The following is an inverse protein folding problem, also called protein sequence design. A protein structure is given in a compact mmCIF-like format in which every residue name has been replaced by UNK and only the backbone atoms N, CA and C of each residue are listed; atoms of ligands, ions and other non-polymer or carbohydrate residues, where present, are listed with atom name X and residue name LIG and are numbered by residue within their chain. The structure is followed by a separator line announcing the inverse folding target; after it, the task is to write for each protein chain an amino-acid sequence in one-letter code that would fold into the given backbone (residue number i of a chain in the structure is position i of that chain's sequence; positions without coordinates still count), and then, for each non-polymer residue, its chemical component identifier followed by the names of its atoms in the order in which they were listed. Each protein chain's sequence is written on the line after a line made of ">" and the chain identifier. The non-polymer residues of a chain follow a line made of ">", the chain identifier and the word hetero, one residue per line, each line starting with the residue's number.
data_IF_035886024581
#
_entry.id   IF_035886024581
#
_cell.length_a   1.000
_cell.length_b   1.000
_cell.length_c   1.000
_cell.angle_alpha   90.00
_cell.angle_beta   90.00
_cell.angle_gamma   90.00
#
_symmetry.space_group_name_H-M   'P 1'
#
loop_
_entity.id
_entity.type
_entity.pdbx_description
1 polymer ?
#
# COMPACT_ATOMS: atom_id res chain seq x y z
N UNK A 1 16.73 36.66 22.60
CA UNK A 1 15.89 36.58 23.70
C UNK A 1 14.86 35.05 23.23
N UNK A 2 15.20 34.31 23.95
CA UNK A 2 14.74 32.70 23.63
C UNK A 2 13.67 32.59 24.62
N UNK A 3 12.58 32.97 25.29
CA UNK A 3 11.69 32.16 26.08
C UNK A 3 11.51 30.79 25.74
N UNK A 4 13.01 30.25 26.07
CA UNK A 4 12.61 28.73 26.40
C UNK A 4 11.34 28.43 27.92
N UNK A 5 10.19 28.42 28.16
CA UNK A 5 9.61 28.18 29.03
C UNK A 5 9.64 26.75 29.31
N UNK A 6 10.83 26.54 31.33
CA UNK A 6 10.75 24.57 31.31
C UNK A 6 9.25 24.45 31.53
N UNK A 7 9.06 22.90 31.17
CA UNK A 7 7.99 22.23 30.80
C UNK A 7 8.61 21.25 31.92
N UNK A 8 7.93 21.52 33.93
CA UNK A 8 8.45 20.34 34.38
C UNK A 8 7.63 19.19 34.47
N UNK A 9 8.38 18.33 34.99
CA UNK A 9 7.57 16.68 34.36
C UNK A 9 6.45 16.61 35.64
N UNK A 10 5.45 16.55 35.42
CA UNK A 10 4.37 16.37 36.17
C UNK A 10 4.61 14.64 36.11
N UNK A 11 4.48 13.92 37.45
CA UNK A 11 4.61 13.05 37.96
C UNK A 11 3.49 12.23 37.93
N UNK A 12 2.64 11.68 36.54
CA UNK A 12 1.74 11.04 37.11
C UNK A 12 1.86 9.53 37.36
N UNK A 13 1.09 9.34 38.78
CA UNK A 13 0.73 8.66 39.47
C UNK A 13 -0.15 7.38 38.73
N UNK A 14 -0.20 6.53 38.00
CA UNK A 14 -1.37 5.72 37.62
C UNK A 14 -1.79 4.80 38.76
N UNK A 15 -2.78 4.74 39.62
CA UNK A 15 -3.27 4.37 40.42
C UNK A 15 -4.99 3.16 39.82
N UNK A 16 -4.69 1.68 39.57
CA UNK A 16 -6.08 0.58 39.76
C UNK A 16 -6.50 0.55 38.53
N UNK A 17 -6.10 -0.77 38.12
CA UNK A 17 -7.41 -1.39 37.31
C UNK A 17 -6.93 -2.54 37.18
N UNK A 18 -6.59 -4.08 37.90
CA UNK A 18 -7.46 -4.88 37.81
C UNK A 18 -8.74 -5.66 37.12
N UNK A 19 -8.94 -5.45 35.98
CA UNK A 19 -10.13 -6.32 35.39
C UNK A 19 -9.97 -7.54 34.29
N UNK A 20 -10.20 -8.44 34.58
CA UNK A 20 -10.68 -9.89 34.10
C UNK A 20 -10.36 -9.98 32.55
N UNK A 21 -9.51 -11.55 32.56
CA UNK A 21 -9.64 -11.98 31.57
C UNK A 21 -10.79 -12.69 31.38
N UNK A 22 -11.23 -12.71 30.30
CA UNK A 22 -12.74 -13.04 29.44
C UNK A 22 -11.91 -14.03 28.73
N UNK A 23 -12.53 -15.60 29.17
CA UNK A 23 -12.17 -16.12 28.30
C UNK A 23 -13.44 -16.57 27.18
N UNK A 24 -13.30 -16.50 26.22
CA UNK A 24 -14.11 -16.97 25.08
C UNK A 24 -14.49 -18.65 25.02
N UNK A 25 -15.68 -18.61 25.13
CA UNK A 25 -16.49 -19.92 25.29
C UNK A 25 -16.74 -20.16 23.60
N UNK A 26 -16.32 -21.58 23.36
CA UNK A 26 -16.26 -22.49 22.23
C UNK A 26 -17.55 -22.46 21.78
N UNK A 27 -17.86 -21.79 20.24
CA UNK A 27 -19.27 -22.10 19.85
C UNK A 27 -19.31 -23.98 19.53
N UNK A 28 -20.64 -24.29 19.99
CA UNK A 28 -20.89 -25.65 18.92
C UNK A 28 -20.95 -25.35 18.14
N UNK A 29 -20.56 -25.90 16.92
CA UNK A 29 -20.93 -26.46 16.00
C UNK A 29 -22.28 -27.22 15.56
N UNK A 30 -23.16 -27.51 15.92
CA UNK A 30 -24.04 -28.57 15.28
C UNK A 30 -24.45 -28.44 14.40
N UNK A 31 -24.89 -29.83 14.43
CA UNK A 31 -25.29 -30.31 12.45
C UNK A 31 -26.33 -30.42 11.72
N UNK A 32 -26.16 -30.03 10.78
CA UNK A 32 -27.85 -30.44 9.80
C UNK A 32 -28.93 -30.13 10.13
N UNK A 33 -29.35 -29.68 8.86
CA UNK A 33 -30.51 -30.52 8.03
C UNK A 33 -31.23 -29.32 6.89
N UNK A 34 -31.24 -29.90 5.68
CA UNK A 34 -31.93 -29.58 4.84
C UNK A 34 -31.60 -30.41 3.14
N UNK A 35 -31.37 -31.70 3.63
CA UNK A 35 -31.81 -32.63 2.56
C UNK A 35 -32.63 -32.56 2.05
N UNK A 36 -33.26 -31.48 0.87
CA UNK A 36 -34.55 -32.04 -0.08
C UNK A 36 -34.33 -31.63 -0.93
N UNK A 37 -33.66 -33.03 -1.78
CA UNK A 37 -34.25 -33.40 -3.79
C UNK A 37 -35.36 -33.94 -3.75
N UNK A 38 -35.67 -32.81 -4.91
CA UNK A 38 -36.56 -33.41 -5.56
C UNK A 38 -36.70 -33.42 -7.15
N UNK A 39 -36.72 -35.03 -7.52
CA UNK A 39 -36.26 -35.84 -8.63
C UNK A 39 -36.89 -34.96 -9.74
N UNK A 40 -36.44 -35.71 -11.31
CA UNK A 40 -35.81 -34.91 -12.36
C UNK A 40 -37.33 -34.99 -13.42
N UNK A 41 -36.56 -33.82 -13.85
CA UNK A 41 -37.01 -33.66 -15.69
C UNK A 41 -36.11 -33.25 -17.04
N UNK A 42 -36.01 -34.85 -17.25
CA UNK A 42 -35.27 -34.94 -18.78
C UNK A 42 -36.36 -34.58 -20.08
N UNK A 43 -36.25 -33.42 -20.79
CA UNK A 43 -36.31 -33.11 -22.28
C UNK A 43 -35.98 -32.08 -22.72
N UNK A 44 -35.91 -31.81 -24.07
CA UNK A 44 -34.65 -31.44 -24.62
C UNK A 44 -33.83 -30.52 -25.56
N UNK A 45 -32.63 -30.07 -25.00
CA UNK A 45 -32.05 -29.66 -26.45
C UNK A 45 -32.75 -28.76 -27.97
N UNK A 46 -32.54 -27.66 -27.20
CA UNK A 46 -32.36 -26.31 -28.88
C UNK A 46 -31.74 -25.44 -28.27
N UNK A 47 -30.46 -25.17 -28.84
CA UNK A 47 -29.17 -24.29 -28.55
C UNK A 47 -30.26 -22.80 -29.61
N UNK A 48 -29.98 -22.24 -29.12
CA UNK A 48 -29.10 -20.89 -29.57
C UNK A 48 -27.59 -20.05 -29.00
N UNK A 49 -26.32 -19.94 -29.42
CA UNK A 49 -25.41 -19.64 -29.53
C UNK A 49 -25.57 -17.89 -29.02
N UNK A 50 -25.85 -17.64 -27.96
CA UNK A 50 -25.30 -16.32 -27.06
C UNK A 50 -23.80 -16.18 -26.61
N UNK A 51 -23.02 -16.09 -27.61
CA UNK A 51 -21.85 -15.61 -26.67
C UNK A 51 -21.91 -14.24 -25.88
N UNK A 52 -21.92 -14.93 -24.66
CA UNK A 52 -22.06 -14.49 -23.10
C UNK A 52 -20.11 -14.32 -23.26
N UNK A 53 -19.52 -12.94 -22.96
CA UNK A 53 -17.90 -13.05 -23.17
C UNK A 53 -17.98 -13.92 -21.70
N UNK A 54 -17.10 -14.97 -22.32
CA UNK A 54 -16.43 -15.45 -21.08
C UNK A 54 -15.92 -14.62 -20.14
N UNK A 55 -15.76 -13.80 -19.19
CA UNK A 55 -15.05 -13.73 -18.19
C UNK A 55 -14.34 -14.56 -17.56
N UNK A 56 -13.61 -14.93 -18.17
CA UNK A 56 -12.35 -15.59 -17.05
C UNK A 56 -12.20 -14.67 -15.88
N UNK A 57 -12.68 -15.13 -15.11
CA UNK A 57 -12.35 -14.81 -13.76
C UNK A 57 -11.12 -15.64 -13.42
N UNK A 58 -10.09 -15.69 -14.34
CA UNK A 58 -8.68 -15.70 -13.59
C UNK A 58 -8.17 -15.00 -12.59
N UNK A 59 -8.73 -15.46 -10.69
CA UNK A 59 -8.22 -15.13 -9.75
C UNK A 59 -6.74 -14.54 -9.95
N UNK A 60 -6.15 -13.39 -9.67
CA UNK A 60 -4.65 -13.61 -9.74
C UNK A 60 -4.45 -14.43 -8.43
N UNK A 61 -3.68 -15.53 -8.67
CA UNK A 61 -3.14 -15.95 -7.42
C UNK A 61 -2.14 -15.11 -6.84
N UNK A 62 -2.40 -14.01 -5.71
CA UNK A 62 -1.76 -13.18 -5.62
C UNK A 62 -0.64 -13.36 -4.97
N UNK A 63 0.59 -13.06 -5.49
CA UNK A 63 1.90 -12.23 -4.45
C UNK A 63 1.61 -11.02 -5.07
N UNK A 64 1.37 -9.84 -4.52
CA UNK A 64 0.69 -8.76 -4.16
C UNK A 64 2.12 -8.14 -4.79
N UNK A 65 1.89 -7.44 -6.35
CA UNK A 65 2.94 -6.34 -7.22
C UNK A 65 3.54 -5.63 -6.54
N UNK A 66 4.77 -5.16 -6.15
CA UNK A 66 5.55 -4.11 -5.21
C UNK A 66 4.72 -3.20 -5.55
N UNK A 67 4.59 -2.50 -6.80
CA UNK A 67 3.24 -1.32 -7.14
C UNK A 67 2.20 -1.15 -6.43
N UNK A 68 1.45 -2.10 -6.15
CA UNK A 68 0.51 -2.18 -5.49
C UNK A 68 0.53 -1.92 -4.22
N UNK A 69 1.56 -2.59 -3.65
CA UNK A 69 1.59 -2.58 -2.22
C UNK A 69 2.53 -1.33 -1.57
N UNK A 70 3.26 -1.18 -2.39
CA UNK A 70 3.45 0.77 -2.26
C UNK A 70 2.54 1.47 -2.25
N UNK A 71 1.64 1.62 -3.27
CA UNK A 71 0.77 2.49 -3.29
C UNK A 71 -0.80 2.22 -2.27
N UNK A 72 -1.05 0.75 -1.60
CA UNK A 72 -1.90 0.59 -0.53
C UNK A 72 -1.51 0.98 0.51
N UNK A 73 -0.17 0.52 1.08
CA UNK A 73 0.94 1.39 2.17
C UNK A 73 0.62 2.70 2.10
N UNK A 74 0.97 3.88 1.18
CA UNK A 74 0.87 4.92 0.98
C UNK A 74 -0.58 6.01 0.74
N UNK A 75 -1.69 5.31 0.48
CA UNK A 75 -2.99 4.99 0.91
C UNK A 75 -2.98 4.90 2.16
N UNK A 76 -3.07 4.08 2.94
CA UNK A 76 -3.61 3.87 4.70
C UNK A 76 -2.77 4.75 5.26
N UNK A 77 -1.24 4.91 5.28
CA UNK A 77 -0.83 5.90 6.08
C UNK A 77 -1.28 7.40 5.96
N UNK A 78 -1.81 7.61 4.61
CA UNK A 78 -2.09 8.73 4.10
C UNK A 78 -3.66 9.49 5.02
N UNK A 79 -4.49 8.50 4.56
CA UNK A 79 -5.60 8.12 5.43
C UNK A 79 -5.43 8.57 7.21
N UNK A 80 -4.80 7.55 7.73
CA UNK A 80 -4.46 7.42 9.06
C UNK A 80 -3.94 9.03 9.25
N UNK A 81 -2.84 9.57 9.03
CA UNK A 81 -2.37 11.44 9.18
C UNK A 81 -3.59 12.33 9.30
N UNK A 82 -4.22 12.21 8.08
CA UNK A 82 -5.03 13.31 7.83
C UNK A 82 -6.65 13.05 8.22
N UNK A 83 -6.73 11.59 9.21
CA UNK A 83 -8.23 10.97 9.57
C UNK A 83 -9.34 11.22 8.26
N UNK A 84 -8.99 10.91 7.03
CA UNK A 84 -9.45 10.93 6.17
C UNK A 84 -9.63 9.60 5.67
N UNK A 85 -10.76 9.68 4.69
CA UNK A 85 -12.04 8.00 4.13
C UNK A 85 -10.72 8.32 3.17
N UNK A 86 -10.40 6.82 3.06
CA UNK A 86 -9.77 6.41 1.73
C UNK A 86 -10.17 6.12 0.40
N UNK A 87 -11.62 6.89 0.02
CA UNK A 87 -12.18 6.79 -0.85
C UNK A 87 -12.22 8.61 -1.46
N UNK A 88 -11.60 8.99 -0.50
CA UNK A 88 -11.41 10.76 -0.73
C UNK A 88 -9.86 10.68 -1.27
N UNK A 89 -9.15 9.72 -1.25
CA UNK A 89 -7.85 9.59 -2.05
C UNK A 89 -7.25 9.41 -3.10
N UNK A 90 -6.91 10.25 -4.09
CA UNK A 90 -7.09 10.06 -5.29
C UNK A 90 -5.37 9.79 -5.67
N UNK A 91 -5.19 8.41 -6.75
CA UNK A 91 -3.78 8.23 -7.25
C UNK A 91 -3.45 8.94 -8.29
N UNK A 92 -2.35 9.79 -8.28
CA UNK A 92 -2.15 10.88 -9.74
C UNK A 92 -1.05 9.76 -10.20
N UNK A 93 0.20 9.51 -9.44
CA UNK A 93 1.16 8.70 -10.34
C UNK A 93 1.84 7.21 -9.28
N UNK A 94 2.24 6.03 -10.01
CA UNK A 94 2.94 5.32 -9.52
C UNK A 94 3.92 4.78 -10.44
N UNK A 95 5.16 4.80 -9.93
CA UNK A 95 6.05 4.75 -10.68
C UNK A 95 7.43 4.01 -10.04
N UNK A 96 7.84 2.83 -10.79
CA UNK A 96 9.12 2.34 -10.57
C UNK A 96 10.22 3.37 -11.02
N UNK A 97 11.05 3.82 -9.93
CA UNK A 97 12.50 4.34 -9.99
C UNK A 97 13.73 3.96 -9.56
N UNK A 98 14.89 4.89 -9.63
CA UNK A 98 15.59 4.53 -9.89
C UNK A 98 16.67 5.69 -8.70
N UNK A 99 16.77 5.66 -7.18
CA UNK A 99 16.96 6.71 -6.28
C UNK A 99 18.33 7.25 -6.03
N UNK A 100 19.11 8.20 -6.25
CA UNK A 100 20.79 8.47 -6.29
C UNK A 100 21.01 7.57 -5.29
N UNK A 101 20.50 7.58 -4.17
CA UNK A 101 21.29 7.07 -2.56
C UNK A 101 20.51 6.38 -2.17
N UNK A 102 21.35 5.63 -0.84
CA UNK A 102 20.32 4.60 -0.07
C UNK A 102 19.10 5.64 0.65
N UNK A 103 19.17 7.26 0.27
CA UNK A 103 18.15 7.89 0.96
C UNK A 103 16.72 7.67 0.39
N UNK A 104 16.49 7.24 -0.62
CA UNK A 104 15.34 6.84 -1.26
C UNK A 104 14.83 7.87 -1.42
N UNK A 105 14.91 9.15 -2.49
CA UNK A 105 15.01 10.05 -2.52
C UNK A 105 14.73 10.92 -1.64
N UNK A 106 14.76 11.18 -0.38
CA UNK A 106 14.29 11.29 1.16
C UNK A 106 14.97 11.84 1.92
N UNK A 107 16.71 12.29 1.76
CA UNK A 107 17.34 12.71 2.79
C UNK A 107 17.00 13.45 3.94
N UNK A 108 17.10 12.75 4.95
CA UNK A 108 17.43 13.72 6.16
C UNK A 108 18.07 14.54 6.36
N UNK A 109 18.40 15.52 6.75
CA UNK A 109 19.58 16.89 7.21
C UNK A 109 19.91 16.05 8.42
N UNK A 110 21.46 16.30 8.28
CA UNK A 110 22.96 16.06 9.01
C UNK A 110 23.21 14.58 9.36
N UNK A 111 22.20 14.01 7.93
CA UNK A 111 22.91 12.38 7.92
C UNK A 111 23.44 12.09 6.23
N UNK A 112 24.43 11.19 6.44
CA UNK A 112 25.18 11.16 5.78
C UNK A 112 24.66 9.63 4.74
N UNK A 113 24.54 9.51 3.57
CA UNK A 113 23.92 8.53 2.74
C UNK A 113 24.77 7.96 1.92
N UNK A 114 25.19 6.46 1.44
CA UNK A 114 25.73 6.29 0.33
C UNK A 114 25.29 6.18 -0.51
N UNK A 115 26.06 6.73 -1.64
CA UNK A 115 25.79 7.03 -3.28
C UNK A 115 25.40 5.86 -4.07
N UNK A 116 24.37 4.88 -3.26
CA UNK A 116 23.97 3.73 -4.71
C UNK A 116 22.79 3.88 -5.03
N UNK A 117 22.60 4.01 -6.19
CA UNK A 117 21.40 3.71 -7.21
C UNK A 117 20.83 2.92 -6.55
N UNK A 118 19.69 3.28 -5.60
CA UNK A 118 18.31 2.14 -5.02
C UNK A 118 17.17 2.37 -6.00
N UNK A 119 16.84 1.08 -6.47
CA UNK A 119 16.03 0.68 -7.33
C UNK A 119 14.52 0.72 -6.27
N UNK A 120 13.47 1.48 -6.60
CA UNK A 120 12.29 1.98 -5.39
C UNK A 120 10.80 2.24 -6.05
N UNK A 121 9.82 2.81 -5.30
CA UNK A 121 8.95 3.25 -5.82
C UNK A 121 8.25 4.71 -5.25
N UNK A 122 8.00 5.69 -6.55
CA UNK A 122 7.36 7.35 -6.41
C UNK A 122 5.85 6.81 -6.46
N UNK A 123 5.13 7.22 -5.19
CA UNK A 123 3.78 7.14 -5.41
C UNK A 123 3.46 8.70 -4.89
N UNK A 124 2.84 9.06 -5.65
CA UNK A 124 2.08 10.32 -5.80
C UNK A 124 0.24 10.25 -5.65
N UNK A 125 -0.09 10.77 -4.53
CA UNK A 125 -1.67 10.60 -4.46
C UNK A 125 -2.16 12.22 -3.72
N UNK A 126 -3.20 12.10 -3.98
CA UNK A 126 -4.07 13.51 -3.95
C UNK A 126 -4.76 13.51 -2.66
N UNK A 127 -5.25 14.61 -1.53
CA UNK A 127 -6.05 14.48 -1.11
C UNK A 127 -6.36 16.11 -1.01
N UNK A 128 -7.56 16.91 -1.25
CA UNK A 128 -8.22 17.82 -0.86
C UNK A 128 -6.86 19.10 -1.95
N UNK A 129 -6.84 18.42 -2.94
CA UNK A 129 -5.76 18.96 -4.28
C UNK A 129 -4.56 19.23 -3.31
N UNK A 130 -4.51 18.65 -2.93
CA UNK A 130 -2.68 18.94 -2.63
C UNK A 130 -2.21 17.37 -2.43
N UNK A 131 -1.05 17.25 -3.08
CA UNK A 131 0.08 16.00 -3.66
C UNK A 131 0.85 15.77 -2.98
N UNK A 132 0.90 14.35 -2.16
CA UNK A 132 1.86 13.90 -1.40
C UNK A 132 2.60 12.42 -1.89
N UNK A 133 4.01 13.02 -1.41
CA UNK A 133 4.64 12.37 -2.55
C UNK A 133 5.71 11.06 -1.27
N UNK A 134 5.08 9.63 -2.03
CA UNK A 134 5.66 8.81 -0.89
C UNK A 134 6.48 7.41 -1.62
N UNK A 135 7.72 7.67 -0.89
CA UNK A 135 8.92 6.66 -1.48
C UNK A 135 8.66 5.23 -1.19
N UNK A 136 9.14 4.33 -1.55
CA UNK A 136 9.94 2.73 -1.35
C UNK A 136 10.74 2.58 -1.78
N UNK A 137 11.67 1.46 -1.15
CA UNK A 137 12.73 0.78 -1.28
C UNK A 137 12.17 -0.80 -2.14
N UNK A 138 13.02 -1.83 -1.51
CA UNK A 138 12.96 -3.00 -2.02
C UNK A 138 12.37 -3.84 -0.91
N UNK A 139 12.47 -3.09 0.32
CA UNK A 139 11.60 -3.43 1.82
C UNK A 139 9.92 -3.50 1.43
N UNK A 140 9.80 -2.90 0.07
CA UNK A 140 8.37 -2.52 -0.15
C UNK A 140 7.71 -1.37 1.26
N UNK A 141 8.23 -1.08 1.98
CA UNK A 141 8.09 -0.05 3.00
C UNK A 141 7.93 1.74 2.50
N UNK A 142 6.98 2.10 2.58
CA UNK A 142 6.10 3.22 1.84
C UNK A 142 6.02 4.33 2.87
N UNK A 143 6.69 5.70 2.47
CA UNK A 143 6.64 6.62 3.73
C UNK A 143 6.62 8.01 3.13
N UNK A 144 5.99 8.77 3.65
CA UNK A 144 5.51 9.92 2.67
C UNK A 144 7.32 10.67 3.15
N UNK A 145 7.57 11.09 2.14
CA UNK A 145 8.08 12.19 1.55
C UNK A 145 8.16 13.93 1.34
N UNK A 146 8.75 15.03 2.48
CA UNK A 146 7.96 15.86 2.31
C UNK A 146 9.03 17.00 1.38
N UNK A 147 10.53 16.56 1.61
CA UNK A 147 11.60 17.12 0.45
C UNK A 147 11.77 16.08 -0.37
N UNK A 148 11.52 15.95 -1.94
CA UNK A 148 11.53 15.11 -2.71
C UNK A 148 13.24 15.39 -3.14
N UNK A 149 13.54 14.54 -3.36
CA UNK A 149 15.08 14.53 -4.57
C UNK A 149 14.65 13.80 -5.72
N UNK A 150 14.83 14.31 -7.14
CA UNK A 150 14.30 13.57 -8.00
C UNK A 150 14.58 12.26 -8.68
N UNK A 151 14.05 11.31 -9.11
CA UNK A 151 15.37 9.83 -9.28
C UNK A 151 16.33 10.11 -10.31
N UNK A 152 17.34 9.37 -10.50
CA UNK A 152 18.02 9.21 -11.69
C UNK A 152 17.49 8.76 -13.04
N UNK A 153 17.70 9.42 -14.21
CA UNK A 153 16.64 8.98 -15.32
C UNK A 153 18.43 8.06 -15.73
N UNK A 154 18.37 6.67 -16.20
CA UNK A 154 19.27 6.35 -16.70
C UNK A 154 18.93 5.56 -18.70
N UNK A 155 19.62 6.73 -19.04
CA UNK A 155 19.55 7.14 -20.33
C UNK A 155 20.21 6.12 -21.05
N UNK A 156 19.78 5.12 -21.70
CA UNK A 156 19.93 3.86 -22.26
C UNK A 156 21.67 4.78 -23.08
N UNK A 157 22.55 3.32 -22.37
CA UNK A 157 23.93 4.13 -23.47
C UNK A 157 23.86 4.41 -24.99
N UNK A 158 24.22 5.33 -25.46
CA UNK A 158 23.93 5.61 -27.15
C UNK A 158 24.55 4.34 -27.93
N UNK A 159 23.90 4.06 -28.96
CA UNK A 159 24.34 2.49 -29.58
C UNK A 159 25.64 2.55 -30.12
N UNK A 160 26.54 2.12 -29.91
CA UNK A 160 28.04 2.42 -30.78
C UNK A 160 27.72 2.53 -32.40
N UNK A 161 27.94 3.70 -32.61
CA UNK A 161 27.84 4.10 -33.84
C UNK A 161 28.78 3.44 -34.88
N UNK A 162 28.57 1.87 -35.30
CA UNK A 162 29.20 1.13 -36.87
C UNK A 162 30.16 2.22 -37.16
N UNK A 163 31.48 2.08 -36.63
CA UNK A 163 32.60 2.82 -37.63
C UNK A 163 32.98 2.04 -39.16
N UNK A 164 32.48 2.74 -40.06
CA UNK A 164 32.65 2.13 -41.36
C UNK A 164 34.00 2.07 -42.09
#
# INVERSE_FOLDING_TARGET
>A
MNKYTRIAPVLIVFLLSACVMVTPEPLPLDSANNSETPTPQTQPEEEPTKEEPTMTTEAPSGSASTPYVALNLAIQDLAQRLDAPVDKIEVVAVESVSWPTAALGCPQPETAYPEVVTPGMRVQIQFEGVIYEYHSGRDNQSFLCENPVEPVTILPLPLPTAGG
#
